data_IF_261274750858
#
_entry.id   IF_261274750858
#
_cell.length_a   1.000
_cell.length_b   1.000
_cell.length_c   1.000
_cell.angle_alpha   90.00
_cell.angle_beta   90.00
_cell.angle_gamma   90.00
#
_symmetry.space_group_name_H-M   'P 1'
#
loop_
_entity.id
_entity.type
_entity.pdbx_description
1 polymer ?
#
# COMPACT_ATOMS: atom_id res chain seq x y z
N UNK A 1 -26.18 74.02 55.94
CA UNK A 1 -26.21 72.38 55.85
C UNK A 1 -26.27 71.48 55.02
N UNK A 2 -24.96 70.80 54.47
CA UNK A 2 -24.55 70.19 53.66
C UNK A 2 -24.83 68.67 53.65
N UNK A 3 -25.23 67.76 52.94
CA UNK A 3 -25.89 66.38 53.37
C UNK A 3 -24.53 65.64 52.49
N UNK A 4 -23.44 64.94 52.96
CA UNK A 4 -23.26 63.76 51.89
C UNK A 4 -24.07 62.51 51.33
N UNK A 5 -23.42 62.45 49.92
CA UNK A 5 -24.02 61.00 49.43
C UNK A 5 -23.27 60.07 49.27
N UNK A 6 -23.47 58.99 50.30
CA UNK A 6 -22.77 57.78 50.24
C UNK A 6 -22.75 56.81 49.01
N UNK A 7 -21.08 56.84 48.22
CA UNK A 7 -21.35 55.68 46.99
C UNK A 7 -21.49 54.29 47.43
N UNK A 8 -22.55 53.58 47.37
CA UNK A 8 -22.08 52.08 47.46
C UNK A 8 -21.36 51.62 46.34
N UNK A 9 -20.60 50.70 46.75
CA UNK A 9 -19.94 49.84 45.40
C UNK A 9 -20.37 48.65 45.70
N UNK A 10 -20.65 48.05 44.51
CA UNK A 10 -21.17 46.25 44.47
C UNK A 10 -20.07 45.44 43.99
N UNK A 11 -19.29 45.10 44.84
CA UNK A 11 -18.40 43.96 44.71
C UNK A 11 -18.80 42.51 44.93
N UNK A 12 -19.71 42.05 43.92
CA UNK A 12 -19.90 40.94 44.33
C UNK A 12 -20.33 39.69 43.01
N UNK A 13 -21.16 40.09 42.01
CA UNK A 13 -21.80 40.00 40.41
C UNK A 13 -20.18 39.58 39.85
N UNK A 14 -18.99 39.62 39.59
CA UNK A 14 -17.85 39.71 38.68
C UNK A 14 -17.47 38.23 38.89
N UNK A 15 -17.19 38.06 40.46
CA UNK A 15 -16.56 36.47 40.67
C UNK A 15 -17.37 35.49 40.41
N UNK A 16 -18.38 35.15 40.27
CA UNK A 16 -19.57 34.10 39.84
C UNK A 16 -19.42 34.06 38.47
N UNK A 17 -19.74 35.21 37.29
CA UNK A 17 -19.28 35.19 35.89
C UNK A 17 -17.78 34.76 35.78
N UNK A 18 -17.01 34.98 36.43
CA UNK A 18 -15.50 34.63 35.56
C UNK A 18 -15.45 33.27 36.15
N UNK A 19 -16.09 32.48 36.97
CA UNK A 19 -15.54 31.24 37.44
C UNK A 19 -16.79 30.23 36.04
N UNK A 20 -18.02 30.56 35.70
CA UNK A 20 -18.40 29.78 34.79
C UNK A 20 -18.12 30.02 33.74
N UNK A 21 -17.92 31.15 33.38
CA UNK A 21 -16.75 31.25 32.18
C UNK A 21 -15.40 30.53 31.73
N UNK A 22 -14.89 30.40 32.70
CA UNK A 22 -13.58 29.68 32.74
C UNK A 22 -13.76 28.05 32.50
N UNK A 23 -14.85 27.84 33.39
CA UNK A 23 -15.63 25.79 33.02
C UNK A 23 -16.15 26.05 31.39
N UNK A 24 -16.80 26.77 30.91
CA UNK A 24 -17.65 26.20 29.95
C UNK A 24 -16.15 26.81 28.51
N UNK A 25 -14.88 27.68 28.96
CA UNK A 25 -13.93 27.22 27.88
C UNK A 25 -13.04 25.96 28.00
N UNK A 26 -13.29 25.29 29.07
CA UNK A 26 -12.48 24.19 29.08
C UNK A 26 -13.26 23.21 28.74
N UNK A 27 -14.65 23.22 28.70
CA UNK A 27 -15.19 22.09 27.80
C UNK A 27 -15.26 22.64 26.65
N UNK A 28 -15.29 23.70 26.23
CA UNK A 28 -15.20 23.96 24.67
C UNK A 28 -14.25 23.79 23.84
N UNK A 29 -12.90 23.45 24.39
CA UNK A 29 -11.58 23.17 23.98
C UNK A 29 -12.07 22.28 22.98
N UNK A 30 -11.33 21.98 21.95
CA UNK A 30 -11.01 21.02 21.14
C UNK A 30 -10.38 20.37 22.13
N UNK A 31 -10.34 18.88 22.26
CA UNK A 31 -10.41 17.68 22.49
C UNK A 31 -9.29 16.78 21.61
N UNK A 32 -7.92 17.65 20.83
CA UNK A 32 -7.50 16.97 19.90
C UNK A 32 -7.11 15.49 20.24
N UNK A 33 -7.20 14.02 20.19
CA UNK A 33 -7.06 13.02 20.25
C UNK A 33 -5.87 13.06 19.37
N UNK A 34 -4.56 12.73 20.06
CA UNK A 34 -3.58 12.20 19.14
C UNK A 34 -3.71 10.39 19.17
N UNK A 35 -4.36 9.95 18.36
CA UNK A 35 -3.85 8.48 18.00
C UNK A 35 -2.54 8.73 17.50
N UNK A 36 -1.90 7.77 18.38
CA UNK A 36 -0.01 7.43 18.17
C UNK A 36 -0.40 6.23 17.42
N UNK A 37 0.08 6.54 15.75
CA UNK A 37 -0.08 6.00 14.97
C UNK A 37 0.85 4.01 15.35
N UNK A 38 0.11 3.30 16.32
CA UNK A 38 0.85 2.38 16.00
C UNK A 38 2.13 1.60 14.86
N UNK A 39 2.91 2.00 14.60
CA UNK A 39 3.37 1.09 13.89
C UNK A 39 3.37 -0.29 13.95
N UNK A 40 2.72 -0.74 12.45
CA UNK A 40 2.23 -1.86 12.29
C UNK A 40 3.68 -3.04 12.33
N UNK A 41 3.97 -4.18 12.52
CA UNK A 41 5.09 -4.86 12.82
C UNK A 41 5.96 -5.71 11.24
N UNK A 42 6.70 -5.06 11.32
CA UNK A 42 7.14 -5.47 9.68
C UNK A 42 7.80 -6.71 9.28
N UNK A 43 7.09 -7.50 9.75
CA UNK A 43 7.46 -9.39 9.29
C UNK A 43 8.86 -9.44 8.64
N UNK A 44 9.70 -9.62 8.60
CA UNK A 44 10.81 -10.18 7.27
C UNK A 44 9.81 -10.94 6.17
N UNK A 45 9.26 -11.92 6.70
CA UNK A 45 8.35 -12.78 5.85
C UNK A 45 7.55 -12.12 4.66
N UNK A 46 7.27 -10.98 5.01
CA UNK A 46 6.29 -10.03 4.20
C UNK A 46 6.99 -9.27 3.66
N UNK A 47 7.86 -8.89 3.45
CA UNK A 47 9.19 -7.84 2.70
C UNK A 47 8.58 -7.93 1.31
N UNK A 48 9.05 -9.36 0.72
CA UNK A 48 9.01 -9.56 -0.75
C UNK A 48 7.47 -8.95 -1.37
N UNK A 49 6.42 -9.61 -0.96
CA UNK A 49 4.89 -9.03 -0.90
C UNK A 49 4.75 -7.85 -0.75
N UNK A 50 4.85 -7.12 0.57
CA UNK A 50 5.04 -5.79 0.45
C UNK A 50 5.34 -4.94 -0.87
N UNK A 51 7.05 -5.36 -0.82
CA UNK A 51 7.67 -4.55 -2.12
C UNK A 51 7.13 -4.87 -3.98
N UNK A 52 6.21 -6.28 -3.80
CA UNK A 52 5.77 -6.68 -5.08
C UNK A 52 4.25 -4.94 -4.86
N UNK A 53 4.03 -5.33 -3.82
CA UNK A 53 2.18 -4.57 -3.75
C UNK A 53 2.55 -3.13 -4.29
N UNK A 54 3.96 -2.81 -3.44
CA UNK A 54 4.21 -1.01 -3.38
C UNK A 54 4.94 -0.82 -4.66
N UNK A 55 4.87 -1.58 -5.66
CA UNK A 55 5.71 -1.97 -7.05
C UNK A 55 3.99 -1.45 -8.20
N UNK A 56 3.60 -2.51 -8.09
CA UNK A 56 1.55 -2.61 -9.20
C UNK A 56 1.20 -1.28 -8.78
N UNK A 57 1.55 -0.71 -7.19
CA UNK A 57 0.27 0.40 -6.60
C UNK A 57 1.06 1.83 -7.19
N UNK A 58 2.25 1.75 -6.74
CA UNK A 58 3.50 3.03 -6.75
C UNK A 58 3.93 3.20 -8.32
N UNK A 59 4.23 1.80 -9.33
CA UNK A 59 5.01 2.07 -10.20
C UNK A 59 4.51 1.49 -11.19
N UNK A 60 3.77 0.54 -11.73
CA UNK A 60 3.16 -0.12 -12.57
C UNK A 60 2.10 0.72 -13.12
N UNK A 61 2.16 1.15 -14.48
CA UNK A 61 0.95 1.95 -14.91
C UNK A 61 -0.37 1.12 -15.83
N UNK A 62 -1.23 1.78 -15.56
CA UNK A 62 -2.30 0.97 -16.64
C UNK A 62 -1.97 0.66 -18.27
N UNK A 63 -0.92 1.65 -18.34
CA UNK A 63 -0.52 0.50 -19.40
C UNK A 63 0.71 -0.62 -19.94
N UNK A 64 0.62 -0.72 -18.78
CA UNK A 64 1.62 -2.11 -18.42
C UNK A 64 0.91 -2.78 -17.55
N UNK A 65 1.27 -4.48 -17.90
CA UNK A 65 0.83 -5.61 -17.02
C UNK A 65 1.68 -6.38 -16.40
N UNK A 66 2.41 -7.21 -15.69
CA UNK A 66 3.13 -8.11 -15.25
C UNK A 66 2.35 -9.49 -15.43
N UNK A 67 3.21 -10.67 -15.52
CA UNK A 67 2.82 -11.65 -15.36
C UNK A 67 3.90 -12.24 -14.64
N UNK A 68 3.60 -12.58 -13.09
CA UNK A 68 3.81 -12.92 -12.52
C UNK A 68 3.39 -14.03 -11.49
N UNK A 69 3.88 -14.92 -10.54
CA UNK A 69 4.20 -16.15 -9.72
C UNK A 69 2.70 -15.83 -8.84
N UNK A 70 2.17 -16.79 -8.52
CA UNK A 70 0.64 -16.28 -7.70
C UNK A 70 1.41 -17.53 -6.25
N UNK A 71 2.41 -18.00 -5.57
CA UNK A 71 2.41 -17.97 -4.72
C UNK A 71 4.35 -16.99 -4.40
N UNK A 72 5.23 -17.21 -4.78
CA UNK A 72 6.21 -16.00 -5.03
C UNK A 72 6.27 -14.82 -5.79
N UNK A 73 5.55 -13.62 -5.06
CA UNK A 73 5.39 -12.83 -5.77
C UNK A 73 6.30 -11.89 -6.23
N UNK A 74 7.67 -12.05 -5.72
CA UNK A 74 9.01 -11.81 -5.98
C UNK A 74 9.46 -12.60 -7.68
N UNK A 75 8.60 -13.30 -7.78
CA UNK A 75 9.24 -13.96 -9.02
C UNK A 75 8.05 -13.44 -10.34
N UNK A 76 8.69 -12.54 -11.43
CA UNK A 76 8.06 -11.67 -12.38
C UNK A 76 8.62 -12.24 -13.71
N UNK A 77 8.05 -12.86 -14.59
CA UNK A 77 8.32 -13.51 -15.46
C UNK A 77 8.33 -12.48 -16.88
N UNK A 78 7.19 -11.74 -17.09
CA UNK A 78 7.20 -10.73 -17.91
C UNK A 78 6.92 -9.50 -17.50
N UNK A 79 7.27 -8.13 -17.82
CA UNK A 79 6.07 -6.97 -17.98
C UNK A 79 6.05 -6.66 -18.79
N UNK A 80 4.37 -6.24 -19.31
CA UNK A 80 4.47 -6.25 -20.82
C UNK A 80 3.81 -4.33 -20.79
N UNK A 81 4.42 -4.46 -22.09
CA UNK A 81 4.15 -3.04 -22.06
C UNK A 81 3.19 -2.94 -23.43
N UNK A 82 1.60 -2.38 -23.33
CA UNK A 82 0.58 -1.80 -23.77
C UNK A 82 -0.30 -1.13 -24.16
N UNK A 83 1.10 0.17 -24.13
CA UNK A 83 0.65 1.41 -24.73
C UNK A 83 0.39 1.38 -26.36
N UNK A 84 0.81 0.75 -27.20
CA UNK A 84 0.30 0.39 -28.29
C UNK A 84 -1.18 -0.23 -28.98
N UNK A 85 -1.63 -0.27 -28.00
CA UNK A 85 -2.47 -1.11 -27.82
C UNK A 85 -4.39 -0.50 -27.84
N UNK A 86 -5.15 -0.31 -28.77
CA UNK A 86 -6.19 1.06 -28.64
C UNK A 86 -7.54 0.15 -28.32
N UNK A 87 -7.30 -0.83 -28.02
CA UNK A 87 -8.69 -2.13 -27.53
C UNK A 87 -8.43 -3.03 -26.54
N UNK A 88 -9.33 -3.14 -25.56
CA UNK A 88 -9.32 -3.71 -24.23
C UNK A 88 -9.01 -5.19 -25.02
N UNK A 89 -9.65 -5.41 -26.34
CA UNK A 89 -9.79 -7.02 -26.66
C UNK A 89 -8.31 -7.30 -27.05
N UNK A 90 -7.91 -6.50 -27.97
CA UNK A 90 -6.13 -6.73 -28.05
C UNK A 90 -5.42 -6.80 -26.64
N UNK A 91 -5.44 -5.69 -25.80
CA UNK A 91 -4.78 -5.95 -24.54
C UNK A 91 -5.32 -7.33 -24.26
N UNK A 92 -6.03 -7.95 -24.19
CA UNK A 92 -6.81 -8.99 -23.33
C UNK A 92 -5.96 -9.94 -24.39
N UNK A 93 -5.71 -10.08 -25.34
CA UNK A 93 -5.24 -11.44 -26.59
C UNK A 93 -3.81 -11.41 -25.99
N UNK A 94 -3.24 -10.32 -25.63
CA UNK A 94 -1.81 -10.00 -25.46
C UNK A 94 -1.81 -10.59 -24.27
N UNK A 95 -2.02 -10.18 -23.09
CA UNK A 95 -2.07 -10.45 -21.73
C UNK A 95 -2.36 -12.38 -21.83
N UNK A 96 -3.33 -12.57 -22.49
CA UNK A 96 -3.45 -14.37 -22.54
C UNK A 96 -2.50 -14.52 -23.53
N UNK A 97 -1.80 -14.30 -24.60
CA UNK A 97 -0.82 -15.16 -25.17
C UNK A 97 0.53 -14.87 -24.26
N UNK A 98 0.41 -13.92 -23.80
CA UNK A 98 1.63 -14.12 -22.11
C UNK A 98 1.45 -15.35 -21.42
N UNK A 99 0.07 -15.31 -20.85
CA UNK A 99 -0.13 -16.47 -20.31
C UNK A 99 0.38 -17.92 -20.53
N UNK A 100 -0.55 -18.20 -21.45
CA UNK A 100 0.13 -18.90 -22.85
C UNK A 100 1.52 -19.66 -23.05
N UNK A 101 2.06 -18.29 -22.69
CA UNK A 101 3.85 -18.34 -23.60
C UNK A 101 4.51 -19.06 -22.09
N UNK A 102 4.09 -18.47 -20.86
CA UNK A 102 4.76 -18.94 -19.34
C UNK A 102 4.30 -20.25 -18.66
N UNK A 103 3.01 -20.72 -19.04
CA UNK A 103 2.24 -21.83 -18.94
C UNK A 103 3.35 -22.76 -19.54
N UNK A 104 3.46 -22.55 -20.99
CA UNK A 104 4.03 -23.76 -21.64
C UNK A 104 5.77 -23.77 -20.95
N UNK A 105 6.03 -23.11 -20.94
CA UNK A 105 7.26 -22.89 -20.38
C UNK A 105 7.78 -23.10 -18.63
N UNK A 106 6.70 -22.75 -17.92
CA UNK A 106 6.54 -23.54 -16.91
C UNK A 106 6.11 -25.05 -16.94
N UNK A 107 5.14 -25.66 -17.43
CA UNK A 107 4.81 -26.76 -17.47
C UNK A 107 5.84 -27.87 -18.24
N UNK A 108 6.97 -27.45 -19.19
CA UNK A 108 7.88 -27.59 -19.38
C UNK A 108 8.81 -27.95 -18.34
N UNK A 109 9.56 -27.23 -17.68
CA UNK A 109 10.29 -26.96 -17.03
C UNK A 109 9.96 -27.69 -15.23
N UNK A 110 8.71 -27.84 -15.17
CA UNK A 110 8.21 -28.95 -14.69
C UNK A 110 8.61 -30.19 -14.41
N UNK A 111 8.46 -30.86 -15.98
CA UNK A 111 8.66 -31.96 -16.14
C UNK A 111 10.28 -32.38 -16.15
N UNK A 112 11.17 -31.89 -15.48
CA UNK A 112 12.63 -32.21 -15.55
C UNK A 112 13.36 -31.81 -16.79
N UNK A 113 12.85 -31.28 -17.81
CA UNK A 113 13.17 -30.82 -19.33
C UNK A 113 14.23 -29.64 -18.78
N UNK A 114 15.75 -30.28 -19.46
CA UNK A 114 17.00 -29.34 -19.19
C UNK A 114 17.66 -29.18 -20.38
N UNK A 115 17.08 -30.02 -21.39
CA UNK A 115 18.13 -30.23 -22.82
C UNK A 115 17.12 -29.18 -23.75
N UNK A 116 17.99 -28.73 -24.36
CA UNK A 116 17.62 -27.65 -25.87
C UNK A 116 17.03 -26.66 -25.11
N UNK A 117 16.71 -26.16 -24.08
CA UNK A 117 16.35 -24.82 -23.42
C UNK A 117 16.69 -23.73 -24.53
N UNK A 118 15.56 -23.01 -25.04
CA UNK A 118 15.63 -21.50 -25.34
C UNK A 118 15.68 -20.17 -24.66
N UNK A 119 15.73 -19.13 -24.66
CA UNK A 119 16.27 -17.79 -24.57
C UNK A 119 15.37 -17.62 -23.00
N UNK A 120 13.95 -17.83 -22.75
CA UNK A 120 12.82 -17.44 -22.08
C UNK A 120 13.06 -18.28 -21.10
N UNK A 121 13.20 -19.74 -21.32
CA UNK A 121 12.75 -20.61 -20.70
C UNK A 121 14.63 -20.87 -20.08
N UNK A 122 15.46 -20.74 -19.94
CA UNK A 122 16.81 -20.57 -19.28
C UNK A 122 16.64 -19.42 -18.12
N UNK A 123 16.26 -18.19 -19.12
CA UNK A 123 15.89 -16.91 -18.18
C UNK A 123 14.72 -17.43 -16.88
N UNK A 124 13.27 -18.32 -17.19
CA UNK A 124 12.36 -18.45 -16.03
C UNK A 124 13.39 -19.76 -15.37
N UNK A 125 13.71 -20.40 -15.83
CA UNK A 125 14.77 -21.82 -15.03
C UNK A 125 15.94 -20.63 -14.12
N UNK A 126 16.44 -19.63 -14.59
CA UNK A 126 17.28 -18.81 -13.63
C UNK A 126 16.38 -18.51 -12.54
N UNK A 127 14.85 -17.59 -12.82
CA UNK A 127 14.45 -16.83 -11.75
C UNK A 127 14.42 -17.94 -10.46
N UNK A 128 14.17 -19.25 -10.53
CA UNK A 128 13.98 -19.91 -9.48
C UNK A 128 14.90 -20.63 -8.82
N UNK A 129 16.46 -20.66 -9.46
CA UNK A 129 17.77 -20.86 -8.78
C UNK A 129 17.75 -20.91 -7.25
N UNK A 130 18.06 -21.50 -6.21
CA UNK A 130 18.08 -21.28 -5.21
C UNK A 130 17.24 -21.07 -4.00
N UNK A 131 15.94 -21.45 -4.80
CA UNK A 131 14.51 -21.56 -4.27
C UNK A 131 14.02 -23.07 -3.58
N UNK A 132 13.40 -23.17 -2.29
CA UNK A 132 12.86 -24.46 -1.79
C UNK A 132 12.02 -25.12 -3.19
N UNK A 133 12.77 -25.83 -3.07
CA UNK A 133 11.89 -27.00 -4.74
C UNK A 133 12.64 -27.13 -5.98
N UNK A 134 13.89 -26.15 -5.79
CA UNK A 134 14.69 -25.65 -6.96
C UNK A 134 15.46 -27.28 -7.31
N UNK A 135 15.47 -28.14 -6.35
CA UNK A 135 16.52 -29.07 -6.49
C UNK A 135 16.19 -30.44 -7.48
N UNK A 136 16.34 -30.68 -8.40
CA UNK A 136 16.34 -31.81 -8.98
C UNK A 136 16.72 -31.56 -10.40
#
# INVERSE_FOLDING_TARGET
MIRPTVVKTFRGASRCLLATALLVATLCAPQSLVLAAQTLPRPAGLEPDISFWRKIFGEVSTDEALVHDNRYLGVVYEKLDLSDLQSDGARQREMDAAKARYSRILTRLAAGDRSGLGRDERRVLALWAGRPGSSS
#
